data_IF_769192108891
#
_entry.id   IF_769192108891
#
_cell.length_a   1.000
_cell.length_b   1.000
_cell.length_c   1.000
_cell.angle_alpha   90.00
_cell.angle_beta   90.00
_cell.angle_gamma   90.00
#
_symmetry.space_group_name_H-M   'P 1'
#
loop_
_entity.id
_entity.type
_entity.pdbx_description
1 polymer ?
#
# COMPACT_ATOMS: atom_id res chain seq x y z
N UNK A 1 -25.49 39.47 -19.57
CA UNK A 1 -24.91 37.98 -19.48
C UNK A 1 -23.45 37.50 -18.65
N UNK A 2 -23.41 37.50 -17.06
CA UNK A 2 -22.38 36.92 -16.36
C UNK A 2 -21.98 35.32 -16.80
N UNK A 3 -20.80 35.43 -16.99
CA UNK A 3 -20.09 34.02 -17.32
C UNK A 3 -19.94 33.06 -16.32
N UNK A 4 -19.92 32.03 -16.95
CA UNK A 4 -20.61 30.60 -16.18
C UNK A 4 -19.56 30.39 -14.82
N UNK A 5 -17.91 30.40 -15.23
CA UNK A 5 -17.44 30.76 -13.91
C UNK A 5 -16.97 31.59 -13.01
N UNK A 6 -17.77 32.97 -13.12
CA UNK A 6 -18.03 33.59 -12.05
C UNK A 6 -19.08 32.72 -11.30
N UNK A 7 -20.40 31.90 -11.44
CA UNK A 7 -20.94 31.38 -11.12
C UNK A 7 -20.74 30.05 -10.01
N UNK A 8 -19.42 29.23 -10.62
CA UNK A 8 -18.97 28.57 -10.02
C UNK A 8 -18.27 28.59 -8.54
N UNK A 9 -17.18 30.09 -8.21
CA UNK A 9 -16.66 30.58 -7.99
C UNK A 9 -17.59 30.15 -6.33
N UNK A 10 -18.78 30.73 -6.26
CA UNK A 10 -19.61 30.76 -5.24
C UNK A 10 -20.33 29.63 -4.50
N UNK A 11 -20.46 28.57 -5.87
CA UNK A 11 -21.19 27.24 -5.21
C UNK A 11 -20.32 26.24 -4.45
N UNK A 12 -20.90 25.88 -3.34
CA UNK A 12 -20.08 24.47 -2.95
C UNK A 12 -20.21 23.47 -3.90
N UNK A 13 -19.22 23.19 -4.67
CA UNK A 13 -18.55 21.73 -5.17
C UNK A 13 -19.03 20.24 -4.99
N UNK A 14 -19.00 20.48 -3.61
CA UNK A 14 -19.08 19.05 -2.96
C UNK A 14 -20.85 19.00 -2.75
N UNK A 15 -21.67 19.64 -2.79
CA UNK A 15 -22.75 19.71 -2.85
C UNK A 15 -23.78 19.69 -4.38
N UNK A 16 -24.26 18.27 -4.59
CA UNK A 16 -24.73 17.55 -5.89
C UNK A 16 -25.98 18.39 -5.79
N UNK A 17 -26.54 18.91 -5.05
CA UNK A 17 -27.73 19.56 -5.03
C UNK A 17 -28.31 20.85 -5.49
N UNK A 18 -26.65 21.83 -4.69
CA UNK A 18 -27.02 22.84 -4.89
C UNK A 18 -26.68 23.19 -6.19
N UNK A 19 -25.40 22.37 -6.71
CA UNK A 19 -24.97 22.42 -8.62
C UNK A 19 -25.84 22.21 -9.36
N UNK A 20 -27.38 21.58 -9.11
CA UNK A 20 -28.31 21.15 -10.09
C UNK A 20 -29.42 22.10 -10.31
N UNK A 21 -29.35 22.82 -8.86
CA UNK A 21 -30.24 24.44 -8.69
C UNK A 21 -30.17 25.31 -9.62
N UNK A 22 -29.02 25.44 -10.29
CA UNK A 22 -28.16 26.60 -10.87
C UNK A 22 -27.87 26.43 -11.89
N UNK A 23 -28.33 24.98 -12.91
CA UNK A 23 -28.34 25.05 -14.13
C UNK A 23 -29.73 25.16 -14.76
N UNK A 24 -29.22 25.75 -15.89
CA UNK A 24 -30.57 25.71 -17.05
C UNK A 24 -30.92 24.23 -17.07
N UNK A 25 -32.24 24.00 -17.42
CA UNK A 25 -32.89 23.03 -17.99
C UNK A 25 -32.12 22.65 -18.73
N UNK A 26 -31.22 23.49 -20.37
CA UNK A 26 -30.67 22.71 -20.98
C UNK A 26 -29.24 21.86 -20.76
N UNK A 27 -29.07 22.70 -19.53
CA UNK A 27 -27.46 22.19 -19.21
C UNK A 27 -28.30 20.95 -18.21
N UNK A 28 -29.00 20.91 -17.54
CA UNK A 28 -29.45 19.84 -16.85
C UNK A 28 -29.74 18.81 -17.38
N UNK A 29 -30.42 18.81 -18.66
CA UNK A 29 -30.32 18.00 -19.69
C UNK A 29 -29.12 17.40 -20.17
N UNK A 30 -28.07 18.59 -20.62
CA UNK A 30 -27.00 18.22 -20.90
C UNK A 30 -26.17 17.20 -19.57
N UNK A 31 -26.09 17.39 -18.53
CA UNK A 31 -25.59 17.11 -17.42
C UNK A 31 -26.43 15.41 -16.84
N UNK A 32 -27.62 15.65 -17.55
CA UNK A 32 -28.43 14.23 -17.16
C UNK A 32 -27.71 13.32 -18.12
N UNK A 33 -27.47 13.42 -19.38
CA UNK A 33 -26.93 13.11 -21.02
C UNK A 33 -25.79 12.99 -20.13
N UNK A 34 -24.91 13.26 -19.61
CA UNK A 34 -23.35 12.98 -19.42
C UNK A 34 -23.09 11.99 -18.12
N UNK A 35 -24.04 12.36 -16.90
CA UNK A 35 -24.17 11.28 -16.00
C UNK A 35 -24.57 9.90 -16.11
N UNK A 36 -25.91 9.85 -17.35
CA UNK A 36 -26.40 8.79 -17.74
C UNK A 36 -25.24 7.70 -19.17
N UNK A 37 -24.68 8.90 -19.96
CA UNK A 37 -23.47 8.85 -21.11
C UNK A 37 -22.39 7.68 -20.78
N UNK A 38 -21.46 8.42 -19.25
CA UNK A 38 -20.48 7.63 -18.36
C UNK A 38 -21.61 6.92 -17.95
N UNK A 39 -21.34 5.07 -17.82
CA UNK A 39 -21.67 4.75 -16.81
C UNK A 39 -20.68 4.79 -15.48
N UNK A 40 -21.14 6.00 -14.98
CA UNK A 40 -20.41 6.33 -13.61
C UNK A 40 -20.96 5.26 -12.73
N UNK A 41 -20.48 3.78 -12.82
CA UNK A 41 -20.41 2.88 -11.91
C UNK A 41 -19.99 3.33 -11.14
N UNK A 42 -19.80 3.41 -9.69
CA UNK A 42 -19.25 4.21 -8.91
C UNK A 42 -18.30 3.16 -8.68
N UNK A 43 -17.13 4.33 -8.51
CA UNK A 43 -15.94 4.27 -8.28
C UNK A 43 -15.75 2.75 -7.75
N UNK A 44 -15.36 1.38 -8.78
CA UNK A 44 -14.91 0.18 -8.60
C UNK A 44 -14.01 0.41 -7.09
N UNK A 45 -14.59 -0.10 -5.84
CA UNK A 45 -13.87 -0.41 -4.97
C UNK A 45 -12.33 -0.94 -5.00
N UNK A 46 -11.14 -0.03 -5.32
CA UNK A 46 -9.82 -1.01 -5.09
C UNK A 46 -9.65 -2.77 -4.15
N UNK A 47 -9.99 -3.58 -5.03
CA UNK A 47 -9.62 -4.57 -4.49
C UNK A 47 -7.96 -5.05 -4.40
N UNK A 48 -8.06 -5.24 -3.13
CA UNK A 48 -6.48 -5.20 -3.01
C UNK A 48 -6.16 -6.26 -3.42
N UNK A 49 -4.81 -6.72 -4.27
CA UNK A 49 -4.50 -7.34 -5.28
C UNK A 49 -4.77 -9.15 -4.67
N UNK A 50 -3.79 -9.17 -3.06
CA UNK A 50 -4.06 -10.28 -2.35
C UNK A 50 -5.48 -10.96 -2.40
N UNK A 51 -6.22 -9.96 -2.60
CA UNK A 51 -7.81 -11.19 -2.33
C UNK A 51 -7.84 -12.01 -4.11
N UNK A 52 -8.46 -13.45 -3.92
CA UNK A 52 -8.42 -14.12 -5.01
C UNK A 52 -10.00 -13.71 -5.43
N UNK A 53 -9.90 -13.84 -6.41
CA UNK A 53 -11.86 -13.57 -7.30
C UNK A 53 -12.75 -14.79 -6.60
N UNK A 54 -13.72 -14.46 -6.68
CA UNK A 54 -14.87 -15.57 -6.57
C UNK A 54 -14.67 -17.01 -7.54
N UNK A 55 -14.76 -17.72 -6.91
CA UNK A 55 -14.73 -19.68 -7.90
C UNK A 55 -15.59 -18.93 -9.49
N UNK A 56 -15.15 -19.34 -10.72
CA UNK A 56 -16.04 -19.00 -11.67
C UNK A 56 -15.47 -17.57 -11.98
N UNK A 57 -14.33 -16.64 -11.21
CA UNK A 57 -14.26 -15.56 -12.05
C UNK A 57 -12.67 -15.32 -12.30
N UNK A 58 -12.30 -15.46 -13.94
CA UNK A 58 -10.71 -16.05 -14.28
C UNK A 58 -9.35 -15.32 -14.14
N UNK A 59 -9.84 -13.91 -13.47
CA UNK A 59 -8.35 -13.40 -12.51
C UNK A 59 -9.23 -11.90 -12.26
N UNK A 60 -8.50 -11.65 -11.24
CA UNK A 60 -8.40 -10.08 -10.77
C UNK A 60 -7.45 -9.34 -11.91
N UNK A 61 -8.53 -8.29 -12.34
CA UNK A 61 -7.81 -7.39 -12.75
C UNK A 61 -7.50 -5.89 -12.12
N UNK A 62 -6.23 -6.01 -12.00
CA UNK A 62 -5.26 -4.35 -11.35
C UNK A 62 -5.44 -3.15 -11.94
N UNK A 63 -6.30 -2.31 -11.73
CA UNK A 63 -5.95 -1.06 -11.82
C UNK A 63 -5.03 -0.08 -11.27
N UNK A 64 -4.08 0.40 -12.02
CA UNK A 64 -3.41 1.34 -11.63
C UNK A 64 -3.70 2.36 -12.25
N UNK A 65 -3.15 3.91 -11.49
CA UNK A 65 -4.05 5.02 -11.58
C UNK A 65 -3.46 5.40 -13.10
N UNK A 66 -2.95 4.82 -13.72
CA UNK A 66 -2.87 4.82 -15.77
C UNK A 66 -4.14 4.10 -16.39
N UNK A 67 -4.60 3.52 -15.50
CA UNK A 67 -6.00 2.93 -16.31
C UNK A 67 -6.23 1.74 -16.81
N UNK A 68 -4.97 0.84 -17.65
CA UNK A 68 -5.24 -0.40 -17.91
C UNK A 68 -5.20 -1.74 -16.86
N UNK A 69 -6.16 -2.54 -17.19
CA UNK A 69 -6.31 -3.41 -16.07
C UNK A 69 -5.16 -4.46 -16.46
N UNK A 70 -4.52 -4.92 -15.37
CA UNK A 70 -3.33 -6.30 -15.42
C UNK A 70 -3.82 -7.12 -14.51
N UNK A 71 -3.51 -8.25 -15.16
CA UNK A 71 -3.59 -9.48 -14.56
C UNK A 71 -3.00 -9.33 -12.97
N UNK A 72 -3.41 -10.41 -12.36
CA UNK A 72 -2.55 -10.38 -10.96
C UNK A 72 -1.38 -10.90 -10.81
N UNK A 73 -0.92 -11.85 -11.70
CA UNK A 73 0.76 -12.41 -11.67
C UNK A 73 1.51 -10.98 -12.37
N UNK A 74 1.05 -10.71 -13.40
CA UNK A 74 1.77 -9.66 -14.05
C UNK A 74 2.14 -8.43 -13.41
N UNK A 75 0.89 -8.14 -12.65
CA UNK A 75 1.23 -7.38 -11.57
C UNK A 75 2.03 -7.45 -10.39
N UNK A 76 2.19 -8.42 -10.01
CA UNK A 76 2.72 -9.23 -8.82
C UNK A 76 4.18 -9.08 -9.13
N UNK A 77 4.66 -9.73 -10.69
CA UNK A 77 5.40 -9.49 -11.16
C UNK A 77 6.89 -8.46 -11.22
N UNK A 78 5.62 -7.54 -11.61
CA UNK A 78 6.45 -6.03 -12.04
C UNK A 78 7.26 -5.52 -10.68
N UNK A 79 6.59 -6.06 -9.59
CA UNK A 79 7.14 -5.52 -8.44
C UNK A 79 8.38 -6.37 -7.73
N UNK A 80 8.59 -7.33 -7.92
CA UNK A 80 9.64 -8.43 -7.76
C UNK A 80 10.77 -8.29 -7.70
N UNK A 81 11.76 -8.10 -6.43
CA UNK A 81 12.84 -7.44 -6.52
C UNK A 81 14.05 -8.72 -7.14
N UNK A 82 14.49 -8.37 -8.39
CA UNK A 82 15.72 -8.87 -8.77
C UNK A 82 17.07 -9.35 -7.94
N UNK A 83 18.17 -10.03 -7.44
CA UNK A 83 19.36 -9.88 -7.19
C UNK A 83 19.11 -9.74 -5.91
N UNK A 84 18.33 -10.17 -5.17
CA UNK A 84 18.25 -10.56 -3.38
C UNK A 84 18.30 -11.73 -3.63
N UNK A 85 19.88 -12.23 -2.47
CA UNK A 85 20.44 -13.33 -2.19
C UNK A 85 19.38 -14.30 -1.59
N UNK A 86 18.97 -15.51 -1.69
CA UNK A 86 18.07 -16.42 -0.24
C UNK A 86 18.90 -16.18 1.01
N UNK A 87 18.12 -16.12 2.30
CA UNK A 87 18.93 -15.36 3.66
C UNK A 87 20.11 -16.69 4.01
N UNK A 88 19.91 -17.98 3.40
CA UNK A 88 20.91 -19.25 3.80
C UNK A 88 22.14 -19.09 2.85
N UNK A 89 22.12 -18.25 1.68
CA UNK A 89 23.43 -17.94 0.82
C UNK A 89 24.05 -16.65 1.79
N UNK A 90 23.84 -15.96 2.57
CA UNK A 90 24.20 -14.94 3.17
C UNK A 90 24.65 -15.44 4.96
N UNK A 91 23.89 -16.00 5.48
CA UNK A 91 24.15 -16.43 6.72
C UNK A 91 23.71 -17.67 6.98
N UNK A 92 24.50 -17.86 7.94
CA UNK A 92 24.24 -19.58 8.64
C UNK A 92 22.93 -19.44 9.52
N UNK A 93 22.93 -17.94 10.63
CA UNK A 93 21.77 -17.82 11.42
C UNK A 93 20.31 -17.77 11.20
N UNK A 94 19.98 -19.08 12.20
CA UNK A 94 18.69 -19.48 11.43
C UNK A 94 17.62 -18.44 12.54
N UNK A 95 16.80 -17.28 11.25
CA UNK A 95 15.93 -16.86 12.10
C UNK A 95 14.90 -17.22 13.28
N UNK A 96 14.59 -16.28 13.76
CA UNK A 96 13.90 -16.59 15.32
C UNK A 96 12.06 -16.42 14.67
N UNK A 97 11.50 -17.10 15.73
CA UNK A 97 9.54 -17.00 15.58
C UNK A 97 9.62 -15.04 15.68
N UNK A 98 10.69 -14.81 16.00
CA UNK A 98 10.49 -12.96 16.23
C UNK A 98 10.69 -12.18 14.89
N UNK A 99 11.48 -13.02 13.88
CA UNK A 99 11.06 -12.43 12.55
C UNK A 99 10.47 -12.81 11.52
N UNK A 100 9.65 -13.54 12.19
CA UNK A 100 8.37 -13.59 11.24
C UNK A 100 7.42 -12.78 12.13
N UNK A 101 7.32 -12.73 13.07
CA UNK A 101 5.94 -11.71 13.73
C UNK A 101 6.80 -10.36 13.28
N UNK A 102 8.06 -9.88 13.02
CA UNK A 102 8.35 -8.57 12.41
C UNK A 102 7.56 -8.70 11.59
N UNK A 103 8.24 -9.63 10.24
CA UNK A 103 7.38 -9.08 8.67
C UNK A 103 6.18 -9.29 8.74
N UNK A 104 5.09 -9.56 10.06
CA UNK A 104 4.05 -9.84 9.99
C UNK A 104 3.75 -8.68 10.14
N UNK A 105 4.40 -7.97 11.40
CA UNK A 105 3.89 -6.30 11.29
C UNK A 105 4.46 -5.44 10.60
N UNK A 106 4.87 -5.41 9.73
CA UNK A 106 5.49 -4.71 8.27
C UNK A 106 4.02 -5.02 7.48
N UNK A 107 3.38 -6.50 6.89
CA UNK A 107 2.73 -6.68 6.44
C UNK A 107 1.48 -5.98 6.67
N UNK A 108 0.98 -5.99 8.11
CA UNK A 108 -0.04 -5.46 8.94
C UNK A 108 -0.27 -3.83 8.78
N UNK A 109 0.92 -3.16 8.64
CA UNK A 109 0.91 -1.63 8.37
C UNK A 109 1.01 -1.27 6.72
N UNK A 110 1.60 -2.11 5.91
CA UNK A 110 0.99 -2.15 4.81
C UNK A 110 -0.02 -2.56 4.06
N UNK A 111 -1.03 -3.35 4.56
CA UNK A 111 -2.48 -3.62 4.25
C UNK A 111 -3.26 -2.37 4.69
N UNK A 112 -2.88 -1.60 5.78
CA UNK A 112 -3.75 -0.69 6.15
C UNK A 112 -3.61 0.57 5.46
N UNK A 113 -2.21 0.97 5.05
CA UNK A 113 -1.66 2.28 4.08
C UNK A 113 -2.06 1.99 3.09
N UNK A 114 -2.53 0.74 1.88
CA UNK A 114 -2.70 0.11 0.90
C UNK A 114 -4.60 0.26 0.54
N UNK A 115 -5.20 0.06 1.83
CA UNK A 115 -7.09 0.26 1.75
C UNK A 115 -7.17 1.93 2.09
N UNK A 116 -6.45 2.61 2.57
CA UNK A 116 -6.54 4.11 3.15
C UNK A 116 -5.69 5.11 1.95
N UNK A 117 -5.12 4.12 0.84
CA UNK A 117 -4.66 5.26 -0.01
C UNK A 117 -5.44 4.52 -1.63
N UNK A 118 -6.26 3.53 -1.09
CA UNK A 118 -7.73 2.77 -2.21
C UNK A 118 -6.37 2.23 -3.39
N UNK A 119 -5.54 1.73 -3.18
CA UNK A 119 -4.05 1.22 -3.59
C UNK A 119 -3.47 1.81 -4.69
N UNK A 120 -3.75 3.27 -4.20
CA UNK A 120 -2.83 4.45 -4.49
C UNK A 120 -1.65 4.97 -3.69
N UNK A 121 -0.90 4.08 -2.98
CA UNK A 121 -0.05 4.06 -1.91
C UNK A 121 1.39 4.87 -2.52
N UNK A 122 1.28 4.17 -3.57
CA UNK A 122 2.62 4.49 -4.29
C UNK A 122 2.65 5.94 -4.68
N UNK A 123 2.09 6.08 -5.92
CA UNK A 123 1.83 6.92 -7.03
C UNK A 123 0.21 7.68 -6.46
N UNK A 124 0.29 9.35 -6.39
CA UNK A 124 0.95 9.98 -5.83
C UNK A 124 1.63 9.92 -4.64
N UNK A 125 1.39 8.68 -3.45
CA UNK A 125 1.25 8.87 -2.16
C UNK A 125 2.97 8.82 -1.51
N UNK A 126 3.35 7.85 -2.41
CA UNK A 126 4.87 7.23 -1.87
C UNK A 126 5.72 8.06 -0.76
N UNK A 127 5.79 9.44 -0.39
CA UNK A 127 6.27 10.04 0.29
C UNK A 127 5.56 9.84 1.60
N UNK A 128 4.52 10.14 1.61
CA UNK A 128 3.69 10.36 2.73
C UNK A 128 3.05 8.72 3.23
N UNK A 129 2.66 7.66 2.36
CA UNK A 129 2.87 6.39 2.54
C UNK A 129 3.94 5.86 3.13
N UNK A 130 5.39 6.15 2.97
CA UNK A 130 6.66 5.49 3.59
C UNK A 130 6.85 6.27 4.78
N UNK A 131 7.03 7.52 5.32
CA UNK A 131 6.22 7.81 6.59
C UNK A 131 5.85 7.41 7.46
N UNK A 132 4.63 7.28 7.18
CA UNK A 132 3.92 6.49 7.89
C UNK A 132 3.83 4.97 7.90
N UNK A 133 4.59 4.04 7.05
CA UNK A 133 4.90 2.81 7.23
C UNK A 133 6.47 2.71 7.97
N UNK A 134 7.10 3.85 8.16
CA UNK A 134 8.35 3.77 8.90
C UNK A 134 7.85 3.66 9.96
N UNK A 135 6.53 4.65 10.47
CA UNK A 135 6.46 5.24 11.72
C UNK A 135 4.93 4.40 12.38
N UNK A 136 4.55 3.42 11.55
CA UNK A 136 3.63 2.87 12.35
C UNK A 136 3.89 1.10 12.17
N UNK A 137 5.01 1.05 11.72
CA UNK A 137 5.63 -0.19 11.85
C UNK A 137 6.77 -0.52 13.11
N UNK A 138 6.82 -1.29 14.15
CA UNK A 138 7.17 -1.66 15.20
C UNK A 138 8.88 -2.12 14.57
N UNK A 139 8.85 -2.80 13.43
CA UNK A 139 10.07 -3.58 12.87
C UNK A 139 11.53 -2.07 12.37
N UNK A 140 10.62 -1.36 12.02
CA UNK A 140 11.64 -0.35 11.52
C UNK A 140 11.60 1.02 12.14
N UNK A 141 11.31 0.94 13.69
CA UNK A 141 11.58 2.30 14.74
C UNK A 141 12.72 1.63 16.10
N UNK A 142 12.39 0.32 16.36
CA UNK A 142 12.67 -0.31 17.54
C UNK A 142 13.60 -1.90 17.70
N UNK A 143 13.21 -2.35 16.28
CA UNK A 143 13.79 -3.93 15.98
C UNK A 143 12.63 -4.36 17.29
N UNK A 144 11.40 -4.43 17.23
CA UNK A 144 10.33 -4.40 18.46
C UNK A 144 10.10 -6.20 18.44
N UNK A 145 10.20 -6.94 19.22
CA UNK A 145 9.84 -8.12 19.53
C UNK A 145 8.53 -8.37 19.59
N UNK A 146 7.76 -9.06 18.55
CA UNK A 146 6.39 -9.75 19.20
C UNK A 146 6.38 -10.95 19.50
N UNK A 147 5.29 -11.13 20.59
CA UNK A 147 5.22 -12.47 21.21
C UNK A 147 4.19 -13.21 20.62
N UNK A 148 3.19 -12.70 20.21
CA UNK A 148 3.05 -13.54 19.03
C UNK A 148 2.27 -12.86 17.33
N UNK A 149 1.97 -13.69 16.31
CA UNK A 149 1.69 -12.96 15.47
C UNK A 149 0.39 -11.93 15.73
N UNK A 150 -0.42 -12.42 16.20
CA UNK A 150 -1.44 -11.92 16.19
C UNK A 150 -1.15 -10.13 16.94
N UNK A 151 -0.51 -10.60 18.02
CA UNK A 151 0.02 -9.07 19.07
C UNK A 151 0.83 -8.22 17.86
N UNK A 152 1.25 -8.54 17.08
CA UNK A 152 1.79 -7.72 15.64
C UNK A 152 1.08 -7.09 14.93
N UNK A 153 0.24 -7.39 14.67
CA UNK A 153 -1.11 -7.00 14.21
C UNK A 153 -1.25 -5.69 15.06
N UNK A 154 -2.18 -6.08 15.85
CA UNK A 154 -2.72 -5.31 17.21
C UNK A 154 -1.97 -3.99 17.61
N UNK A 155 -0.62 -4.18 17.31
CA UNK A 155 0.38 -3.22 17.60
C UNK A 155 0.66 -2.37 16.06
N UNK A 156 0.32 -3.18 15.63
CA UNK A 156 -0.25 -1.81 14.21
C UNK A 156 -1.03 -1.00 13.82
N UNK A 157 -2.55 -1.97 14.08
CA UNK A 157 -3.60 -1.24 14.26
C UNK A 157 -3.30 -0.39 15.20
N UNK A 158 -2.89 -0.71 16.34
CA UNK A 158 -3.20 0.60 17.56
C UNK A 158 -2.03 1.89 17.11
N UNK A 159 -0.59 1.10 16.47
CA UNK A 159 0.24 2.99 16.12
C UNK A 159 -0.82 3.86 15.12
N UNK A 160 -1.51 3.15 13.96
CA UNK A 160 -2.40 3.65 12.93
C UNK A 160 -3.07 4.41 13.25
N UNK A 161 -3.81 4.08 14.70
CA UNK A 161 -5.36 4.50 15.03
C UNK A 161 -4.23 6.22 16.15
N UNK A 162 -3.47 6.05 16.55
CA UNK A 162 -3.22 6.88 17.51
C UNK A 162 -2.57 7.99 16.47
N UNK A 163 -2.29 8.60 14.88
CA UNK A 163 -2.07 9.11 14.17
C UNK A 163 -3.48 9.80 13.70
N UNK A 164 -3.50 11.23 13.15
CA UNK A 164 -4.67 11.87 13.30
C UNK A 164 -4.75 11.51 11.20
N UNK A 165 -3.57 10.71 11.17
CA UNK A 165 -2.97 10.97 9.37
C UNK A 165 -4.16 9.88 9.00
N UNK A 166 -4.32 9.09 9.45
CA UNK A 166 -5.39 8.02 8.86
C UNK A 166 -6.73 7.88 9.27
N UNK A 167 -7.57 7.87 8.36
CA UNK A 167 -9.18 8.08 9.12
C UNK A 167 -9.11 6.73 9.70
N UNK A 168 -9.90 6.67 11.00
CA UNK A 168 -10.34 5.49 11.60
C UNK A 168 -11.16 4.24 11.33
N UNK A 169 -12.19 4.67 10.48
CA UNK A 169 -12.80 3.91 9.57
C UNK A 169 -12.17 2.70 8.29
N UNK A 170 -10.63 3.38 8.70
CA UNK A 170 -10.23 2.31 7.49
C UNK A 170 -8.95 1.21 8.59
N UNK A 171 -9.19 1.47 9.63
CA UNK A 171 -8.62 0.65 10.46
C UNK A 171 -9.77 -0.24 11.30
N UNK A 172 -10.11 -1.17 10.47
CA UNK A 172 -10.78 -2.70 10.94
C UNK A 172 -10.00 -3.78 11.62
N UNK A 173 -9.70 -4.57 12.68
CA UNK A 173 -8.61 -5.18 12.73
C UNK A 173 -8.54 -6.27 12.10
N UNK A 174 -10.52 -6.87 12.30
CA UNK A 174 -10.17 -8.44 11.60
C UNK A 174 -10.53 -8.16 9.98
N UNK A 175 -10.54 -7.20 9.06
CA UNK A 175 -10.06 -6.96 8.26
C UNK A 175 -8.41 -7.32 7.90
N UNK A 176 -7.89 -6.26 8.60
CA UNK A 176 -6.33 -6.43 8.93
C UNK A 176 -5.76 -8.12 8.39
N UNK A 177 -6.44 -8.68 10.09
CA UNK A 177 -6.16 -10.01 9.76
C UNK A 177 -6.29 -11.00 8.79
N UNK A 178 -7.22 -10.69 8.45
CA UNK A 178 -7.75 -11.34 6.84
C UNK A 178 -6.73 -11.00 6.03
N UNK A 179 -6.19 -9.91 5.54
CA UNK A 179 -5.53 -9.29 4.66
C UNK A 179 -4.24 -9.69 4.87
N UNK A 180 -3.92 -9.69 6.17
CA UNK A 180 -2.39 -10.44 6.18
C UNK A 180 -2.12 -12.00 6.42
N UNK A 181 -3.93 -12.68 6.38
CA UNK A 181 -3.58 -14.13 6.06
C UNK A 181 -3.60 -14.46 4.37
N UNK A 182 -4.19 -13.84 3.83
CA UNK A 182 -4.48 -13.70 2.38
C UNK A 182 -3.06 -13.67 1.95
N UNK A 183 -2.32 -12.08 2.29
CA UNK A 183 -0.77 -12.07 1.77
C UNK A 183 -0.18 -13.72 2.12
N UNK A 184 -0.05 -13.84 3.06
CA UNK A 184 0.45 -15.18 4.00
C UNK A 184 0.07 -16.37 3.06
N UNK A 185 -1.13 -16.49 3.19
CA UNK A 185 -1.84 -18.04 2.44
C UNK A 185 -1.21 -17.90 0.68
N UNK A 186 -0.77 -16.88 0.14
CA UNK A 186 -0.39 -16.76 -0.94
C UNK A 186 -1.47 -17.16 -2.24
N UNK A 187 -1.44 -17.60 -3.11
CA UNK A 187 -2.59 -18.01 -4.25
C UNK A 187 -2.32 -19.20 -4.41
N UNK A 188 -3.97 -19.63 -4.13
CA UNK A 188 -4.01 -20.98 -4.55
C UNK A 188 -3.35 -22.30 -5.45
N UNK A 189 -2.88 -21.69 -6.28
CA UNK A 189 -2.55 -22.25 -7.46
C UNK A 189 -0.92 -21.94 -7.85
N UNK A 190 -0.40 -21.20 -7.06
CA UNK A 190 1.11 -20.96 -7.38
C UNK A 190 1.96 -21.09 -6.48
N UNK A 191 3.17 -19.91 -6.57
CA UNK A 191 4.04 -20.19 -5.37
C UNK A 191 3.39 -18.88 -4.10
N UNK A 192 2.77 -19.80 -2.77
CA UNK A 192 2.30 -19.54 -1.75
C UNK A 192 3.31 -17.53 -1.13
N UNK A 193 4.34 -17.89 -1.56
CA UNK A 193 5.72 -16.60 -0.89
C UNK A 193 5.49 -15.44 -2.40
N UNK A 194 4.54 -15.82 -3.36
CA UNK A 194 4.07 -14.65 -4.41
C UNK A 194 3.73 -13.37 -3.88
N UNK A 195 2.70 -13.29 -3.13
CA UNK A 195 1.61 -12.38 -2.45
C UNK A 195 2.71 -11.52 -1.41
N UNK A 196 3.61 -12.24 -0.59
CA UNK A 196 4.85 -11.85 0.48
C UNK A 196 5.95 -11.14 -0.46
N UNK A 197 6.29 -11.55 -1.41
CA UNK A 197 7.75 -11.20 -1.83
C UNK A 197 6.59 -10.01 -3.04
N UNK A 198 5.64 -10.08 -3.44
CA UNK A 198 4.95 -8.51 -4.21
C UNK A 198 4.86 -7.75 -3.06
N UNK A 199 4.67 -7.76 -2.48
CA UNK A 199 4.25 -6.35 -1.17
C UNK A 199 5.51 -6.19 -0.99
N UNK A 200 6.25 -6.69 -0.22
CA UNK A 200 7.92 -6.28 -0.14
C UNK A 200 8.58 -5.92 -1.45
N UNK A 201 7.98 -5.91 -2.28
CA UNK A 201 8.88 -4.98 -3.32
C UNK A 201 8.01 -4.27 -3.72
N UNK A 202 6.57 -4.32 -3.04
CA UNK A 202 6.00 -2.66 -3.44
C UNK A 202 6.65 -2.00 -2.33
N UNK A 203 6.51 -2.38 -1.15
CA UNK A 203 7.39 -1.44 -0.42
C UNK A 203 8.65 -0.68 -0.38
N UNK A 204 9.43 -1.65 -0.82
CA UNK A 204 10.74 -1.05 -1.95
C UNK A 204 10.45 -0.37 -3.13
N UNK A 205 9.75 -0.50 -3.60
CA UNK A 205 9.54 0.29 -4.63
C UNK A 205 8.97 1.76 -4.19
N UNK A 206 8.66 1.65 -3.06
CA UNK A 206 7.70 2.38 -2.56
C UNK A 206 8.85 3.79 -2.15
N UNK A 207 9.67 3.11 -1.11
CA UNK A 207 10.91 3.30 -0.70
C UNK A 207 11.81 4.11 -1.85
N UNK A 208 11.97 3.33 -3.06
CA UNK A 208 12.61 4.11 -4.29
C UNK A 208 12.33 5.13 -4.61
N UNK A 209 11.01 5.45 -4.56
CA UNK A 209 10.41 6.90 -5.31
C UNK A 209 10.72 7.70 -4.31
N UNK A 210 10.33 7.41 -2.99
CA UNK A 210 10.97 8.60 -1.97
C UNK A 210 12.51 9.01 -1.63
N UNK A 211 13.44 7.99 -1.83
CA UNK A 211 14.67 8.22 -1.88
C UNK A 211 14.82 8.98 -3.06
N UNK A 212 14.44 8.59 -4.38
CA UNK A 212 14.84 9.38 -5.71
C UNK A 212 14.42 10.69 -5.53
N UNK A 213 12.91 10.88 -4.76
CA UNK A 213 12.60 12.88 -4.49
C UNK A 213 13.37 12.80 -3.58
N UNK A 214 14.70 13.09 -2.92
CA UNK A 214 15.21 13.67 -2.18
C UNK A 214 15.63 15.23 -2.46
N UNK A 215 15.77 15.79 -1.90
CA UNK A 215 16.09 17.34 -2.74
C UNK A 215 17.67 17.50 -3.20
N UNK A 216 18.82 16.31 -2.32
CA UNK A 216 20.18 16.06 -2.70
C UNK A 216 20.08 15.60 -4.15
N UNK A 217 19.17 14.60 -4.79
CA UNK A 217 18.83 13.77 -6.13
C UNK A 217 18.13 14.56 -7.59
N UNK A 218 17.24 15.53 -6.78
CA UNK A 218 16.54 16.86 -7.63
C UNK A 218 17.68 17.24 -8.69
N UNK A 219 18.52 17.50 -7.35
CA UNK A 219 19.27 18.93 -8.34
C UNK A 219 20.40 18.13 -9.38
N UNK A 220 20.66 17.07 -9.35
CA UNK A 220 21.50 15.74 -10.29
C UNK A 220 20.58 15.63 -11.24
N UNK A 221 19.12 15.57 -11.60
CA UNK A 221 18.40 15.22 -12.56
C UNK A 221 17.70 16.57 -13.30
N UNK A 222 18.08 17.79 -12.90
CA UNK A 222 17.76 18.86 -13.52
C UNK A 222 17.49 19.35 -15.02
N UNK A 223 18.46 18.42 -15.63
CA UNK A 223 18.45 18.87 -17.30
C UNK A 223 17.44 18.51 -17.87
N UNK A 224 16.14 17.01 -17.59
CA UNK A 224 15.32 16.74 -18.53
C UNK A 224 14.22 16.32 -17.73
N UNK A 225 13.38 17.01 -16.75
CA UNK A 225 12.05 16.65 -16.62
C UNK A 225 10.88 17.50 -17.35
N UNK A 226 10.04 17.03 -17.69
CA UNK A 226 8.85 16.78 -18.05
C UNK A 226 7.75 17.65 -16.86
N UNK A 227 6.82 18.30 -17.41
CA UNK A 227 6.01 19.34 -16.31
C UNK A 227 5.25 18.37 -15.37
N UNK A 228 5.48 17.35 -15.03
CA UNK A 228 4.68 16.87 -13.77
C UNK A 228 5.26 17.22 -12.28
N UNK A 229 5.05 18.50 -11.66
CA UNK A 229 5.28 19.16 -10.33
C UNK A 229 5.47 18.18 -9.30
N UNK A 230 5.97 18.53 -8.36
CA UNK A 230 6.53 18.23 -7.14
C UNK A 230 5.70 17.66 -6.73
N UNK A 231 5.78 15.74 -6.10
CA UNK A 231 4.58 14.89 -5.49
C UNK A 231 4.06 15.87 -4.51
N UNK A 232 2.43 15.74 -4.35
CA UNK A 232 1.96 16.74 -3.46
C UNK A 232 1.94 15.71 -2.30
N UNK A 233 2.90 16.67 -1.40
CA UNK A 233 2.73 16.17 0.44
C UNK A 233 1.76 16.88 1.14
N UNK A 234 0.83 16.35 1.59
CA UNK A 234 0.10 17.18 2.66
C UNK A 234 1.22 17.97 3.25
N UNK A 235 1.57 19.53 3.54
CA UNK A 235 2.12 20.09 4.38
C UNK A 235 2.63 19.67 5.98
N UNK A 236 2.16 18.91 5.92
CA UNK A 236 2.47 18.32 7.84
C UNK A 236 2.97 17.25 8.02
N UNK A 237 3.73 16.72 6.40
CA UNK A 237 4.43 15.69 6.72
C UNK A 237 5.67 15.59 6.08
N UNK A 238 6.90 15.45 7.26
CA UNK A 238 8.13 15.82 6.93
C UNK A 238 8.81 14.45 6.40
N UNK A 239 9.50 14.61 5.12
CA UNK A 239 10.19 13.32 4.48
C UNK A 239 11.32 12.55 5.63
N UNK A 240 11.11 10.95 5.45
CA UNK A 240 11.98 10.66 6.88
C UNK A 240 13.68 10.71 6.42
N UNK A 241 14.24 10.80 6.91
CA UNK A 241 16.13 11.34 6.82
C UNK A 241 16.66 10.00 5.77
N UNK A 242 17.76 10.35 4.69
CA UNK A 242 18.29 9.41 4.06
C UNK A 242 18.50 8.06 4.90
N UNK A 243 18.96 8.39 6.33
CA UNK A 243 19.72 6.82 6.79
C UNK A 243 18.63 6.30 7.77
N UNK A 244 17.15 7.08 7.67
CA UNK A 244 16.14 6.13 7.84
C UNK A 244 15.89 5.47 6.61
N UNK A 245 15.27 6.03 5.48
CA UNK A 245 15.52 5.06 4.11
C UNK A 245 15.77 3.75 4.17
N UNK A 246 17.65 4.14 4.02
CA UNK A 246 18.56 3.10 4.23
C UNK A 246 18.63 2.58 4.99
N UNK A 247 18.12 2.05 6.15
CA UNK A 247 17.76 1.26 7.54
C UNK A 247 16.97 0.51 6.89
N UNK A 248 15.30 1.30 6.33
CA UNK A 248 14.46 0.70 5.39
C UNK A 248 14.48 -0.51 4.84
N UNK A 249 15.12 0.17 3.84
CA UNK A 249 15.40 -0.62 2.84
C UNK A 249 16.31 -1.80 3.00
N UNK A 250 17.52 -2.15 4.01
CA UNK A 250 17.99 -3.20 4.52
C UNK A 250 17.03 -4.14 5.42
N UNK A 251 16.20 -3.56 6.28
CA UNK A 251 15.24 -4.13 7.01
C UNK A 251 14.20 -4.90 5.93
N UNK A 252 13.68 -4.52 4.45
CA UNK A 252 12.91 -5.37 3.58
C UNK A 252 13.64 -6.64 2.89
N UNK A 253 14.92 -6.36 2.54
CA UNK A 253 16.04 -6.72 2.06
C UNK A 253 16.13 -8.17 2.70
N UNK A 254 16.64 -8.06 4.15
CA UNK A 254 16.41 -8.89 4.96
C UNK A 254 15.08 -10.02 5.09
N UNK A 255 13.88 -9.15 5.12
CA UNK A 255 12.49 -9.91 4.91
C UNK A 255 12.66 -10.56 3.69
N UNK A 256 13.01 -10.11 2.75
CA UNK A 256 12.83 -10.94 1.28
C UNK A 256 13.54 -12.15 1.36
N UNK A 257 14.95 -12.13 1.70
CA UNK A 257 15.83 -12.81 1.87
C UNK A 257 15.52 -13.73 2.85
N UNK A 258 14.81 -13.19 4.06
CA UNK A 258 14.31 -14.72 4.71
C UNK A 258 12.77 -15.34 4.41
N UNK A 259 12.16 -14.78 3.34
CA UNK A 259 10.86 -15.20 2.76
C UNK A 259 11.90 -16.63 1.59
N UNK A 260 12.23 -15.96 1.06
CA UNK A 260 13.15 -16.90 -0.15
C UNK A 260 13.56 -18.11 0.63
N UNK A 261 14.27 -17.83 1.55
CA UNK A 261 14.84 -18.99 2.10
C UNK A 261 14.09 -20.31 3.28
N UNK A 262 13.08 -19.66 4.10
CA UNK A 262 12.42 -20.27 5.33
C UNK A 262 11.08 -20.21 5.28
N UNK A 263 10.58 -19.69 4.22
CA UNK A 263 8.89 -19.12 4.03
C UNK A 263 8.47 -20.84 4.32
N UNK A 264 7.13 -21.15 4.76
CA UNK A 264 6.58 -22.41 4.43
C UNK A 264 5.33 -21.79 4.73
N UNK A 265 4.33 -22.62 4.17
CA UNK A 265 2.59 -22.15 4.06
C UNK A 265 2.41 -22.85 5.62
N UNK A 266 3.25 -23.55 6.80
CA UNK A 266 2.56 -24.20 7.88
C UNK A 266 2.96 -22.53 9.10
N UNK A 267 3.66 -21.55 8.40
CA UNK A 267 3.38 -20.49 9.00
C UNK A 267 2.46 -18.97 8.55
N UNK A 268 1.59 -19.83 7.55
CA UNK A 268 -0.15 -18.62 7.49
C UNK A 268 -0.66 -19.09 8.20
N UNK A 269 -0.83 -19.97 9.31
CA UNK A 269 -1.46 -20.13 10.45
C UNK A 269 -1.10 -18.87 11.27
N UNK A 270 -2.35 -17.95 11.20
CA UNK A 270 -2.25 -16.57 12.41
C UNK A 270 -2.38 -17.35 14.06
N UNK A 271 -3.02 -18.66 14.16
CA UNK A 271 -2.88 -19.12 15.26
C UNK A 271 -1.37 -19.54 15.98
N UNK A 272 -1.35 -18.75 17.04
CA UNK A 272 -0.32 -19.30 17.49
C UNK A 272 -0.16 -20.58 18.01
N UNK A 273 0.66 -21.43 16.83
CA UNK A 273 1.31 -23.09 18.21
C UNK A 273 2.41 -22.45 18.59
N UNK A 274 1.98 -22.41 20.38
CA UNK A 274 2.99 -22.53 20.95
C UNK A 274 3.91 -23.89 21.15
N UNK A 275 4.77 -23.86 19.75
CA UNK A 275 5.98 -24.94 19.56
C UNK A 275 7.64 -24.34 20.68
N UNK A 276 7.70 -25.10 21.53
CA UNK A 276 8.73 -25.08 22.29
C UNK A 276 9.88 -24.22 21.34
N UNK A 277 10.38 -23.60 21.57
CA UNK A 277 11.48 -23.02 21.05
C UNK A 277 12.06 -21.89 21.61
N UNK A 278 12.48 -23.13 22.80
CA UNK A 278 14.27 -23.01 23.40
C UNK A 278 15.01 -23.66 22.86
#
# INVERSE_FOLDING_TARGET
MRSLAKKIDSLNVYNEEDLLEELTEEEREHYNKFKNGLNLKTPKKVVPFWIEPPEGESCLLIYEADGWPMPKIEYCQKYLLKNVPPLLEVTAVVPTYFTLTGLINVLAVYTILYRHYEGQHIYPFAMETTTQLINFSGAFIARKYYVSKIGAIYQACTSSKLTTLIKLEYINVKEVIEDVRNILMGPKNDDQRLNILCALGQIHHMFKECYNDTPRRRLEKSERALPFGPFRTSAHIKPETLEKLTHSFKVIHFYYSYVLSYYSKKWASLKDEPKNYL
#
